data_IF_194293774849
#
_entry.id   IF_194293774849
#
_cell.length_a   1.000
_cell.length_b   1.000
_cell.length_c   1.000
_cell.angle_alpha   90.00
_cell.angle_beta   90.00
_cell.angle_gamma   90.00
#
_symmetry.space_group_name_H-M   'P 1'
#
loop_
_entity.id
_entity.type
_entity.pdbx_description
1 polymer ?
#
# COMPACT_ATOMS: atom_id res chain seq x y z
N UNK A 1 -17.30 -6.58 8.16
CA UNK A 1 -16.49 -5.07 8.44
C UNK A 1 -15.77 -4.98 7.68
N UNK A 2 -15.05 -4.26 6.41
CA UNK A 2 -14.17 -3.73 5.40
C UNK A 2 -12.85 -3.54 5.68
N UNK A 3 -11.70 -4.75 5.66
CA UNK A 3 -10.30 -4.86 5.89
C UNK A 3 -9.59 -4.36 5.33
N UNK A 4 -10.65 -3.30 3.87
CA UNK A 4 -9.48 -2.73 2.74
C UNK A 4 -9.62 -1.42 3.23
N UNK A 5 -9.82 -1.10 4.38
CA UNK A 5 -9.77 0.75 5.10
C UNK A 5 -8.53 0.60 5.59
N UNK A 6 -7.82 -0.50 5.86
CA UNK A 6 -6.69 -0.84 6.50
C UNK A 6 -5.90 -0.48 5.71
N UNK A 7 -5.59 -0.32 4.65
CA UNK A 7 -5.16 0.10 3.18
C UNK A 7 -5.09 1.58 2.83
N UNK A 8 -5.77 2.04 3.52
CA UNK A 8 -5.77 3.28 3.05
C UNK A 8 -4.48 4.21 3.14
N UNK A 9 -3.40 3.98 3.84
CA UNK A 9 -2.10 4.81 4.07
C UNK A 9 -1.70 4.25 2.64
N UNK A 10 -1.50 2.79 2.46
CA UNK A 10 -1.03 2.89 0.94
C UNK A 10 -1.62 3.54 0.15
N UNK A 11 -3.04 3.60 -0.55
CA UNK A 11 -3.82 3.95 -1.39
C UNK A 11 -3.00 5.13 -1.45
N UNK A 12 -3.15 6.34 -0.28
CA UNK A 12 -2.94 7.46 -0.12
C UNK A 12 -1.79 7.95 -0.72
N UNK A 13 -0.56 7.22 -0.13
CA UNK A 13 1.24 6.83 -0.29
C UNK A 13 1.16 6.82 -1.71
N UNK A 14 0.54 5.80 -2.00
CA UNK A 14 1.04 5.39 -4.04
C UNK A 14 0.54 6.61 -4.42
N UNK A 15 -1.15 7.52 -4.63
CA UNK A 15 -1.75 8.29 -5.18
C UNK A 15 -0.52 9.31 -5.59
N UNK A 16 -0.56 9.84 -4.42
CA UNK A 16 0.34 11.03 -3.99
C UNK A 16 1.77 10.68 -4.67
N UNK A 17 2.42 9.83 -4.74
CA UNK A 17 3.93 9.59 -5.85
C UNK A 17 3.18 9.51 -7.27
N UNK A 18 2.07 9.50 -8.13
CA UNK A 18 1.78 9.69 -9.26
C UNK A 18 1.26 11.33 -9.47
N UNK A 19 1.16 12.12 -8.79
CA UNK A 19 0.54 13.39 -9.05
C UNK A 19 1.65 14.27 -9.99
N UNK A 20 1.09 15.13 -10.79
CA UNK A 20 1.90 15.41 -11.74
C UNK A 20 0.48 16.37 -12.65
N UNK A 21 1.16 17.71 -13.64
CA UNK A 21 0.56 18.52 -13.72
C UNK A 21 -1.03 18.13 -14.79
N UNK A 22 -2.15 18.57 -14.12
CA UNK A 22 -3.61 18.35 -14.94
C UNK A 22 -3.90 17.01 -13.78
N UNK A 23 -3.39 16.05 -13.20
CA UNK A 23 -3.43 15.11 -12.12
C UNK A 23 -4.19 15.48 -10.87
N UNK A 24 -5.57 15.28 -10.92
CA UNK A 24 -5.90 15.50 -9.31
C UNK A 24 -5.51 14.44 -8.33
N UNK A 25 -5.04 14.84 -6.97
CA UNK A 25 -4.97 13.87 -5.83
C UNK A 25 -6.52 12.73 -5.89
N UNK A 26 -7.49 13.25 -5.94
CA UNK A 26 -8.64 12.51 -6.42
C UNK A 26 -8.88 11.57 -6.98
N UNK A 27 -8.71 11.94 -7.86
CA UNK A 27 -8.90 10.97 -9.32
C UNK A 27 -8.00 9.62 -8.92
N UNK A 28 -6.77 10.12 -8.55
CA UNK A 28 -6.15 9.14 -8.74
C UNK A 28 -6.02 8.22 -7.19
N UNK A 29 -6.59 8.59 -6.20
CA UNK A 29 -6.55 8.46 -5.25
C UNK A 29 -8.50 7.28 -5.45
N UNK A 30 -9.18 7.55 -6.21
CA UNK A 30 -10.38 6.58 -6.55
C UNK A 30 -9.68 5.59 -7.12
N UNK A 31 -8.91 6.01 -8.26
CA UNK A 31 -8.29 4.89 -9.22
C UNK A 31 -7.73 3.57 -8.47
N UNK A 32 -6.92 4.06 -7.68
CA UNK A 32 -6.24 3.55 -6.43
C UNK A 32 -7.23 2.46 -5.59
N UNK A 33 -8.04 3.36 -5.07
CA UNK A 33 -9.27 2.17 -4.09
C UNK A 33 -9.80 1.17 -5.20
N UNK A 34 -10.44 1.63 -6.62
CA UNK A 34 -11.38 0.83 -7.14
C UNK A 34 -10.50 -0.54 -8.14
N UNK A 35 -8.86 -0.48 -8.38
CA UNK A 35 -7.81 -1.28 -8.22
C UNK A 35 -8.02 -2.17 -7.03
N UNK A 36 -8.02 -1.92 -5.76
CA UNK A 36 -7.94 -2.34 -4.78
C UNK A 36 -9.18 -3.06 -4.35
N UNK A 37 -10.30 -2.47 -4.43
CA UNK A 37 -11.80 -3.39 -4.29
C UNK A 37 -11.63 -4.40 -5.42
N UNK A 38 -11.38 -4.45 -7.04
CA UNK A 38 -11.09 -5.15 -7.77
C UNK A 38 -10.30 -6.42 -7.53
N UNK A 39 -9.02 -5.73 -7.16
CA UNK A 39 -7.62 -7.09 -6.31
C UNK A 39 -8.26 -7.77 -5.56
N UNK A 40 -9.39 -7.23 -4.67
CA UNK A 40 -10.12 -8.17 -3.24
C UNK A 40 -10.78 -9.33 -3.93
N UNK A 41 -11.73 -8.91 -5.18
CA UNK A 41 -12.67 -9.62 -5.74
C UNK A 41 -11.87 -10.79 -6.48
N UNK A 42 -10.36 -10.92 -6.98
CA UNK A 42 -9.82 -11.68 -7.86
C UNK A 42 -8.28 -12.39 -7.04
N UNK A 43 -8.28 -11.95 -5.86
CA UNK A 43 -7.54 -11.95 -4.85
C UNK A 43 -7.14 -14.06 -4.40
N UNK A 44 -6.42 -14.66 -4.56
CA UNK A 44 -6.08 -15.85 -4.22
C UNK A 44 -4.69 -16.19 -3.72
N UNK A 45 -4.12 -17.09 -2.73
CA UNK A 45 -3.49 -16.98 -1.97
C UNK A 45 -2.13 -17.50 -2.42
N UNK A 46 -2.49 -18.51 -3.45
CA UNK A 46 -1.75 -18.91 -4.14
C UNK A 46 -0.36 -17.49 -5.07
N UNK A 47 -1.27 -16.58 -5.27
CA UNK A 47 -0.72 -15.29 -6.28
C UNK A 47 0.43 -14.47 -4.99
N UNK A 48 0.15 -15.01 -3.82
CA UNK A 48 1.42 -14.77 -3.02
C UNK A 48 0.54 -13.75 -1.87
N UNK A 49 1.32 -13.50 -0.92
CA UNK A 49 0.84 -12.30 0.32
C UNK A 49 0.37 -11.31 -0.03
N UNK A 50 -1.44 -11.30 0.20
CA UNK A 50 -2.29 -10.43 -0.02
C UNK A 50 -1.64 -8.50 -0.15
N UNK A 51 -0.93 -8.39 0.95
CA UNK A 51 -0.10 -6.99 0.88
C UNK A 51 0.70 -6.68 -0.54
N UNK A 52 1.27 -7.76 -0.97
CA UNK A 52 2.16 -7.71 -2.43
C UNK A 52 1.44 -7.33 -3.25
N UNK A 53 0.41 -8.51 -3.21
CA UNK A 53 -0.47 -8.39 -4.91
C UNK A 53 -1.16 -6.80 -4.67
N UNK A 54 -1.93 -6.78 -3.56
CA UNK A 54 -2.88 -5.61 -3.38
C UNK A 54 -2.04 -4.20 -3.71
N UNK A 55 -0.81 -3.89 -3.30
CA UNK A 55 0.00 -2.61 -4.07
C UNK A 55 0.65 -3.05 -5.43
N UNK A 56 0.43 -4.02 -6.09
CA UNK A 56 1.23 -4.29 -7.55
C UNK A 56 -0.32 -4.01 -8.21
N UNK A 57 -1.21 -4.65 -8.02
CA UNK A 57 -2.96 -3.95 -8.57
C UNK A 57 -2.77 -2.30 -8.87
N UNK A 58 -2.83 -1.81 -7.38
CA UNK A 58 -2.66 -0.57 -7.14
C UNK A 58 -2.03 0.32 -8.21
N UNK A 59 -0.54 -0.33 -8.40
CA UNK A 59 0.57 0.81 -8.88
C UNK A 59 -0.06 0.27 -10.64
N UNK A 60 -0.05 -0.99 -11.13
CA UNK A 60 -0.48 -0.81 -12.46
C UNK A 60 -1.94 0.56 -12.65
N UNK A 61 -2.78 0.09 -12.04
CA UNK A 61 -3.93 0.82 -12.04
C UNK A 61 -3.34 2.43 -12.23
N UNK A 62 -2.73 2.56 -11.35
CA UNK A 62 -2.17 4.03 -11.37
C UNK A 62 -1.38 4.47 -12.45
N UNK A 63 -0.20 3.54 -12.71
CA UNK A 63 0.51 4.00 -14.06
C UNK A 63 -0.10 3.43 -15.58
N UNK A 64 -1.43 3.39 -15.35
CA UNK A 64 -2.45 3.38 -16.44
C UNK A 64 -3.24 4.63 -16.49
N UNK A 65 -4.01 5.07 -14.76
CA UNK A 65 -4.64 6.50 -15.29
C UNK A 65 -3.31 7.45 -15.40
N UNK A 66 -1.96 7.28 -15.27
CA UNK A 66 -1.07 8.56 -15.82
C UNK A 66 -1.33 8.44 -17.23
N UNK A 67 -0.70 6.91 -18.05
CA UNK A 67 -0.91 6.76 -19.32
C UNK A 67 -1.90 7.08 -20.07
N UNK A 68 -2.93 7.48 -19.51
CA UNK A 68 -4.65 7.97 -20.14
C UNK A 68 -4.35 9.15 -20.08
N UNK A 69 -4.49 9.70 -19.08
CA UNK A 69 -3.94 11.33 -18.59
C UNK A 69 -3.11 11.95 -19.72
N UNK A 70 -1.73 10.97 -19.71
CA UNK A 70 -0.90 11.49 -21.12
C UNK A 70 -1.16 11.42 -22.29
N UNK A 71 -2.05 10.70 -22.91
CA UNK A 71 -2.70 10.28 -24.33
C UNK A 71 -3.83 11.94 -24.12
N UNK A 72 -4.81 11.66 -23.04
CA UNK A 72 -5.72 12.83 -23.66
C UNK A 72 -4.95 14.31 -23.76
N UNK A 73 -3.83 14.49 -22.99
CA UNK A 73 -3.45 15.75 -22.94
C UNK A 73 -2.11 15.71 -24.31
N UNK A 74 -1.86 14.63 -24.89
CA UNK A 74 -1.21 14.60 -26.09
C UNK A 74 -2.50 15.27 -27.25
N UNK A 75 -3.67 14.87 -27.15
CA UNK A 75 -5.42 14.99 -27.34
C UNK A 75 -5.57 16.68 -26.97
N UNK A 76 -5.09 17.31 -26.68
CA UNK A 76 -5.27 18.67 -26.00
C UNK A 76 -3.98 19.71 -26.02
N UNK A 77 -2.69 19.22 -26.75
CA UNK A 77 -1.89 20.19 -27.10
C UNK A 77 -1.42 20.58 -25.23
N UNK A 78 -1.66 20.51 -24.46
CA UNK A 78 -1.45 21.20 -23.12
C UNK A 78 0.29 20.61 -22.95
N UNK A 79 1.41 21.58 -22.22
CA UNK A 79 2.38 21.35 -21.76
C UNK A 79 2.68 20.71 -20.83
N UNK A 80 2.95 19.37 -20.34
CA UNK A 80 2.96 18.18 -19.45
C UNK A 80 4.72 18.81 -18.88
N UNK A 81 4.87 19.83 -17.89
CA UNK A 81 6.08 20.30 -17.45
C UNK A 81 5.67 20.41 -15.77
N UNK A 82 6.27 19.53 -14.77
CA UNK A 82 5.95 19.63 -13.93
C UNK A 82 6.68 18.20 -12.96
N UNK A 83 7.85 18.90 -12.27
CA UNK A 83 8.16 17.33 -11.13
C UNK A 83 7.31 16.77 -10.41
N UNK A 84 7.49 15.55 -10.38
CA UNK A 84 6.71 14.89 -9.46
C UNK A 84 7.18 15.64 -7.88
N UNK A 85 6.14 16.10 -7.66
CA UNK A 85 6.61 16.28 -5.67
C UNK A 85 6.69 14.99 -4.85
N UNK A 86 8.12 14.94 -4.42
CA UNK A 86 7.96 13.95 -2.98
C UNK A 86 7.74 14.39 -2.05
N UNK A 87 6.66 13.83 -1.90
CA UNK A 87 5.65 14.73 -0.86
C UNK A 87 5.96 13.93 0.48
N UNK A 88 7.04 13.69 1.20
CA UNK A 88 7.48 13.32 2.16
C UNK A 88 6.63 13.79 3.50
N UNK A 89 6.61 12.44 4.57
CA UNK A 89 6.35 13.01 5.84
C UNK A 89 4.95 12.03 6.85
N UNK A 90 4.03 13.34 6.80
CA UNK A 90 2.99 12.54 7.98
C UNK A 90 1.61 11.49 7.15
N UNK A 91 1.73 11.04 6.30
CA UNK A 91 1.13 10.11 5.55
C UNK A 91 1.19 8.44 5.42
N UNK A 92 2.87 7.93 5.93
CA UNK A 92 3.76 6.91 6.35
C UNK A 92 2.77 6.34 7.78
N UNK A 93 2.18 7.12 8.77
CA UNK A 93 1.62 6.63 10.00
C UNK A 93 1.13 5.66 9.79
N UNK A 94 -0.42 5.61 9.24
CA UNK A 94 -1.00 4.38 9.10
C UNK A 94 -0.75 3.79 8.64
N UNK A 95 0.17 3.47 7.59
CA UNK A 95 1.12 2.56 7.47
C UNK A 95 1.64 1.93 8.43
N UNK A 96 2.67 2.18 8.80
CA UNK A 96 3.30 1.86 9.84
C UNK A 96 2.50 0.94 11.48
N UNK A 97 0.92 1.17 11.50
CA UNK A 97 0.15 0.36 12.49
C UNK A 97 0.32 -1.04 12.18
N UNK A 98 0.74 -1.48 11.29
CA UNK A 98 0.57 -3.16 10.46
C UNK A 98 2.25 -3.67 10.97
N UNK A 99 3.46 -2.38 11.20
CA UNK A 99 4.52 -2.97 11.63
C UNK A 99 5.03 -3.17 12.75
N UNK A 100 3.99 -2.92 13.99
CA UNK A 100 4.62 -2.96 14.97
C UNK A 100 5.16 -4.07 15.45
N UNK A 101 4.83 -5.32 14.98
CA UNK A 101 5.64 -6.22 15.59
C UNK A 101 6.86 -6.79 14.48
N UNK A 102 7.39 -6.17 13.50
CA UNK A 102 8.38 -6.33 13.11
C UNK A 102 9.49 -5.89 12.99
N UNK A 103 10.43 -6.68 12.73
CA UNK A 103 11.63 -6.65 13.35
C UNK A 103 12.42 -4.69 12.47
N UNK A 104 13.07 -3.96 13.36
CA UNK A 104 13.57 -3.00 12.72
C UNK A 104 14.17 -3.27 11.23
N UNK A 105 14.89 -4.09 10.58
CA UNK A 105 15.10 -4.52 9.37
C UNK A 105 13.60 -4.97 8.24
N UNK A 106 12.92 -5.76 8.91
CA UNK A 106 11.89 -6.01 8.23
C UNK A 106 10.94 -4.59 7.86
N UNK A 107 10.50 -3.54 8.43
CA UNK A 107 9.70 -2.80 8.74
C UNK A 107 10.58 -1.43 7.87
N UNK A 108 11.94 -1.48 8.05
CA UNK A 108 12.68 -0.76 7.31
C UNK A 108 12.58 -1.06 5.05
N UNK A 109 12.85 -2.80 5.00
CA UNK A 109 12.59 -2.97 3.96
C UNK A 109 11.27 -2.70 3.72
N UNK A 110 10.00 -3.15 4.33
CA UNK A 110 8.98 -2.50 3.88
C UNK A 110 8.12 -1.21 3.53
N UNK A 111 9.25 -0.55 4.22
CA UNK A 111 9.16 1.08 4.14
C UNK A 111 9.35 0.99 2.53
N UNK A 112 10.45 0.80 2.39
CA UNK A 112 11.08 1.47 1.58
C UNK A 112 10.03 0.36 0.04
N UNK A 113 9.57 -0.43 0.27
CA UNK A 113 9.03 -1.16 -0.45
C UNK A 113 7.56 -0.57 -0.34
N UNK A 114 7.02 -0.42 0.36
CA UNK A 114 5.22 0.14 0.15
C UNK A 114 5.31 1.84 -0.12
N UNK A 115 5.83 2.30 1.50
CA UNK A 115 6.19 3.95 1.37
C UNK A 115 6.38 4.07 0.21
N UNK A 116 7.50 3.67 -0.42
CA UNK A 116 8.54 4.46 -1.31
C UNK A 116 8.71 3.49 -2.13
N UNK A 117 7.67 2.66 -2.88
CA UNK A 117 7.65 2.13 -3.91
C UNK A 117 8.97 2.02 -5.21
N UNK A 118 10.15 1.56 -3.86
CA UNK A 118 11.35 0.72 -5.02
C UNK A 118 11.33 -0.35 -4.73
N UNK A 119 12.03 -0.70 -6.14
CA UNK A 119 12.35 -1.98 -6.50
C UNK A 119 13.36 -2.93 -5.21
N UNK A 120 13.07 -4.19 -5.30
CA UNK A 120 14.14 -5.09 -4.10
C UNK A 120 15.56 -4.32 -4.48
N UNK A 121 16.28 -4.29 -5.34
CA UNK A 121 17.64 -4.09 -6.08
C UNK A 121 17.72 -2.58 -5.47
N UNK A 122 16.51 -1.63 -5.71
CA UNK A 122 17.18 -0.43 -5.28
C UNK A 122 17.30 -0.49 -3.84
N UNK A 123 16.03 -1.20 -3.50
CA UNK A 123 16.39 -1.21 -1.81
C UNK A 123 17.86 -1.76 -1.09
N UNK A 124 18.36 -2.95 -1.85
CA UNK A 124 19.16 -3.88 -1.51
C UNK A 124 20.78 -2.56 -1.80
N UNK A 125 20.59 -1.86 -2.57
CA UNK A 125 21.41 -0.62 -2.96
C UNK A 125 21.86 0.26 -1.92
N UNK A 126 20.57 0.64 -1.77
CA UNK A 126 20.16 1.71 -0.65
C UNK A 126 20.31 1.78 0.73
N UNK A 127 20.10 0.15 1.41
CA UNK A 127 20.26 -0.52 2.65
C UNK A 127 21.72 -1.26 3.15
N UNK A 128 22.40 -1.29 1.47
CA UNK A 128 23.67 -2.41 1.44
C UNK A 128 23.78 -3.57 1.74
N UNK A 129 22.56 -4.14 1.63
CA UNK A 129 22.87 -5.36 1.84
C UNK A 129 22.37 -6.21 0.74
N UNK A 130 22.21 -7.79 0.67
CA UNK A 130 22.52 -8.55 -0.32
C UNK A 130 20.65 -8.82 -0.83
N UNK A 131 20.42 -8.42 -2.29
CA UNK A 131 19.01 -8.71 -2.64
C UNK A 131 18.17 -9.69 -1.97
N UNK A 132 19.09 -10.95 -1.64
CA UNK A 132 18.27 -12.27 -0.68
C UNK A 132 18.06 -11.56 0.42
N UNK A 133 18.97 -11.03 0.73
CA UNK A 133 18.64 -10.57 2.34
C UNK A 133 17.48 -9.51 2.49
N UNK A 134 17.04 -8.58 1.28
CA UNK A 134 16.38 -7.97 0.98
C UNK A 134 14.62 -8.68 1.05
N UNK A 135 15.21 -9.46 -0.09
CA UNK A 135 14.28 -10.39 -0.39
C UNK A 135 13.20 -11.13 1.09
N UNK A 136 14.50 -12.02 1.78
CA UNK A 136 14.45 -12.29 2.83
C UNK A 136 13.18 -11.62 3.67
N UNK A 137 13.93 -10.14 4.19
CA UNK A 137 13.38 -9.30 4.99
C UNK A 137 11.77 -8.87 4.53
N UNK A 138 11.40 -8.66 3.08
CA UNK A 138 10.46 -8.94 2.61
C UNK A 138 9.71 -9.75 2.92
N UNK A 139 9.52 -11.63 2.85
CA UNK A 139 9.03 -12.07 2.76
C UNK A 139 8.18 -12.38 4.05
N UNK A 140 9.57 -12.56 5.10
CA UNK A 140 9.10 -12.74 6.98
C UNK A 140 8.33 -11.39 7.38
N UNK A 141 8.67 -10.00 6.56
CA UNK A 141 7.96 -8.81 7.14
C UNK A 141 5.86 -9.28 6.63
N UNK A 142 6.10 -9.12 5.17
CA UNK A 142 4.71 -9.98 4.63
C UNK A 142 4.10 -11.12 5.15
N UNK A 143 4.45 -12.41 5.55
CA UNK A 143 3.87 -13.01 6.44
C UNK A 143 3.96 -13.07 7.71
N UNK A 144 4.33 -11.97 8.19
CA UNK A 144 3.96 -11.26 9.40
C UNK A 144 2.41 -10.40 9.50
N UNK A 145 2.52 -9.79 8.49
CA UNK A 145 1.40 -9.01 8.47
C UNK A 145 0.03 -9.99 7.94
N UNK A 146 0.16 -10.75 7.04
CA UNK A 146 -0.55 -11.29 6.64
C UNK A 146 -1.54 -12.60 7.87
N UNK A 147 -0.60 -12.93 9.22
CA UNK A 147 -0.93 -13.12 9.94
C UNK A 147 -1.87 -12.04 10.94
N UNK A 148 -1.69 -11.32 11.34
CA UNK A 148 -2.28 -9.88 11.94
C UNK A 148 -3.70 -10.11 11.20
N UNK A 149 -3.65 -9.64 9.99
CA UNK A 149 -4.70 -9.32 8.78
C UNK A 149 -5.94 -11.00 8.80
N UNK A 150 -5.32 -11.74 9.22
CA UNK A 150 -5.87 -12.97 8.82
C UNK A 150 -6.44 -13.47 10.72
N UNK A 151 -5.55 -12.89 12.02
CA UNK A 151 -6.11 -12.76 12.82
C UNK A 151 -7.12 -11.93 13.39
N UNK A 152 -7.42 -10.69 12.70
CA UNK A 152 -8.42 -10.32 13.19
C UNK A 152 -9.79 -10.43 13.68
N UNK A 153 -10.28 -11.91 13.65
CA UNK A 153 -11.12 -12.69 14.29
C UNK A 153 -10.84 -13.36 15.44
N UNK A 154 -10.89 -12.34 16.60
CA UNK A 154 -11.70 -12.77 17.93
C UNK A 154 -11.40 -11.98 19.07
N UNK A 155 -12.57 -11.12 19.91
CA UNK A 155 -12.59 -10.44 20.82
C UNK A 155 -12.81 -9.08 21.03
N UNK A 156 -14.43 -8.64 20.39
CA UNK A 156 -14.95 -7.89 21.42
C UNK A 156 -17.04 -7.87 21.20
N UNK A 157 -17.17 -9.47 21.38
CA UNK A 157 -18.05 -9.54 21.76
C UNK A 157 -18.28 -10.55 23.06
N UNK A 158 -18.58 -10.59 24.50
CA UNK A 158 -18.90 -11.16 25.48
C UNK A 158 -18.45 -10.31 26.68
N UNK A 159 -18.81 -9.13 27.36
CA UNK A 159 -19.87 -8.89 28.70
C UNK A 159 -21.36 -9.22 28.97
N UNK A 160 -21.66 -10.61 29.30
CA UNK A 160 -22.87 -10.93 30.09
C UNK A 160 -22.61 -10.24 31.47
N UNK A 161 -22.87 -9.44 31.96
CA UNK A 161 -22.91 -9.12 33.62
C UNK A 161 -23.54 -7.69 34.24
N UNK A 162 -25.01 -7.96 34.32
CA UNK A 162 -25.42 -6.68 35.07
C UNK A 162 -27.05 -7.05 35.25
N UNK A 163 -27.28 -8.15 36.07
CA UNK A 163 -27.55 -8.40 37.51
C UNK A 163 -29.10 -7.74 37.42
N UNK A 164 -30.23 -8.66 37.79
CA UNK A 164 -31.12 -7.49 38.02
C UNK A 164 -31.36 -8.69 39.29
N UNK A 165 -32.18 -7.80 40.51
CA UNK A 165 -31.91 -8.30 41.81
C UNK A 165 -33.57 -8.90 41.98
N UNK A 166 -33.76 -9.56 42.91
CA UNK A 166 -34.54 -9.79 43.94
C UNK A 166 -35.20 -9.06 44.83
#
# INVERSE_FOLDING_TARGET
MDHLLEYAPLVRAMARRYLGPGLEREDLEQEAWLALVAARAQYRPELGPRPAYYKSRVRAALAQALRRFRRDALFYKAPLEGDIPLAAGEELDGLWQWTRSLTPRQRQVLDLYFGRDLTLSDIARRLGISLSAVSTHKQRGLAALARRMSCGKKGSQSAPGISEGR
#
